data_IF_262078700548
#
_entry.id   IF_262078700548
#
_cell.length_a   1.000
_cell.length_b   1.000
_cell.length_c   1.000
_cell.angle_alpha   90.00
_cell.angle_beta   90.00
_cell.angle_gamma   90.00
#
_symmetry.space_group_name_H-M   'P 1'
#
loop_
_entity.id
_entity.type
_entity.pdbx_description
1 polymer ?
#
# COMPACT_ATOMS: atom_id res chain seq x y z
N UNK A 1 14.35 17.20 -9.29
CA UNK A 1 13.16 17.58 -8.26
C UNK A 1 12.10 16.66 -8.87
N UNK A 2 11.43 15.70 -8.42
CA UNK A 2 10.00 14.68 -8.84
C UNK A 2 8.60 15.39 -8.52
N UNK A 3 7.67 15.21 -9.46
CA UNK A 3 6.41 15.88 -9.32
C UNK A 3 5.56 14.74 -9.80
N UNK A 4 4.49 14.22 -8.61
CA UNK A 4 4.31 14.47 -7.65
C UNK A 4 5.95 14.37 -6.93
N UNK A 5 5.92 15.86 -5.92
CA UNK A 5 7.41 15.57 -4.49
C UNK A 5 6.89 14.82 -3.65
N UNK A 6 8.10 13.90 -3.44
CA UNK A 6 8.48 12.81 -2.82
C UNK A 6 7.69 13.31 -1.26
N UNK A 7 7.77 14.86 -0.85
CA UNK A 7 7.24 15.13 0.66
C UNK A 7 6.46 16.21 0.24
N UNK A 8 5.40 15.11 -0.81
CA UNK A 8 3.73 15.77 -0.80
C UNK A 8 3.20 14.51 0.03
N UNK A 9 1.98 15.01 0.38
CA UNK A 9 0.66 13.92 0.83
C UNK A 9 1.28 12.13 0.61
N UNK A 10 1.28 11.25 0.56
CA UNK A 10 0.71 9.84 0.04
C UNK A 10 0.04 10.15 -1.13
N UNK A 11 1.09 9.64 -2.43
CA UNK A 11 0.00 9.49 -3.58
C UNK A 11 -0.41 8.54 -3.89
N UNK A 12 -1.70 8.33 -4.11
CA UNK A 12 -2.62 7.23 -4.17
C UNK A 12 -3.06 7.45 -5.75
N UNK A 13 -2.85 6.00 -6.70
CA UNK A 13 -3.16 5.88 -8.00
C UNK A 13 -3.56 4.78 -8.14
N UNK A 14 -4.99 4.56 -8.76
CA UNK A 14 -5.80 3.77 -9.40
C UNK A 14 -5.32 2.59 -9.95
N UNK A 15 -5.35 0.95 -9.95
CA UNK A 15 -4.94 -0.06 -10.70
C UNK A 15 -6.25 0.34 -11.98
N UNK A 16 -5.57 0.28 -13.15
CA UNK A 16 -6.28 0.14 -14.13
C UNK A 16 -7.06 1.58 -14.82
N UNK A 17 -5.55 2.60 -14.61
CA UNK A 17 -6.43 3.75 -14.79
C UNK A 17 -4.69 4.50 -15.30
N UNK A 18 -4.40 5.56 -15.80
CA UNK A 18 -3.50 6.20 -16.30
C UNK A 18 -2.68 7.04 -15.22
N UNK A 19 -1.68 6.92 -14.89
CA UNK A 19 -1.07 7.59 -13.87
C UNK A 19 0.65 8.08 -14.62
N UNK A 20 0.88 9.15 -13.88
CA UNK A 20 1.47 10.22 -14.56
C UNK A 20 2.50 10.83 -14.12
N UNK A 21 4.22 10.46 -13.66
CA UNK A 21 4.56 10.95 -13.49
C UNK A 21 5.70 11.87 -14.55
N UNK A 22 6.41 13.45 -13.69
CA UNK A 22 7.01 14.53 -14.08
C UNK A 22 8.11 14.76 -13.11
N UNK A 23 9.25 15.07 -13.69
CA UNK A 23 10.41 15.38 -12.95
C UNK A 23 11.64 16.28 -13.86
N UNK A 24 11.97 17.49 -13.05
CA UNK A 24 13.09 18.17 -13.45
C UNK A 24 14.06 17.54 -12.88
N UNK A 25 15.31 17.74 -14.01
CA UNK A 25 16.72 17.30 -13.37
C UNK A 25 17.64 18.94 -12.78
N UNK A 26 18.11 18.34 -11.66
CA UNK A 26 18.75 19.34 -11.01
C UNK A 26 20.02 18.92 -11.12
N UNK A 27 21.40 19.80 -11.55
CA UNK A 27 22.55 19.92 -11.52
C UNK A 27 23.02 18.86 -12.56
N UNK A 28 22.62 18.23 -13.48
CA UNK A 28 23.24 17.65 -14.75
C UNK A 28 24.24 18.23 -15.58
N UNK A 29 25.57 17.73 -15.47
CA UNK A 29 26.61 18.31 -17.06
C UNK A 29 26.89 17.81 -17.64
N UNK A 30 26.73 15.91 -17.60
CA UNK A 30 26.42 15.19 -18.67
C UNK A 30 25.15 14.38 -18.75
N UNK A 31 24.52 14.89 -20.27
CA UNK A 31 23.53 14.66 -20.48
C UNK A 31 23.33 13.04 -20.25
N UNK A 32 22.74 12.11 -19.88
CA UNK A 32 22.63 10.92 -20.51
C UNK A 32 21.86 11.05 -22.06
N UNK A 33 21.91 9.50 -22.65
CA UNK A 33 21.36 9.51 -24.29
C UNK A 33 20.07 9.14 -23.90
N UNK A 34 19.69 8.71 -22.91
CA UNK A 34 18.03 8.02 -22.80
C UNK A 34 17.94 7.63 -21.46
N UNK A 35 17.16 7.48 -20.78
CA UNK A 35 16.97 7.29 -19.58
C UNK A 35 15.68 6.41 -19.24
N UNK A 36 15.66 5.48 -18.16
CA UNK A 36 14.73 4.37 -18.20
C UNK A 36 13.69 4.66 -16.73
N UNK A 37 12.40 4.24 -16.70
CA UNK A 37 12.25 4.62 -15.71
C UNK A 37 10.79 3.23 -14.90
N UNK A 38 11.51 2.95 -14.00
CA UNK A 38 10.70 1.80 -13.35
C UNK A 38 10.31 2.29 -12.02
N UNK A 39 8.94 0.89 -11.84
CA UNK A 39 8.77 1.26 -10.49
C UNK A 39 8.83 -0.22 -9.62
N UNK A 40 9.22 -0.02 -8.13
CA UNK A 40 9.87 -1.33 -7.66
C UNK A 40 8.66 -1.40 -6.64
N UNK A 41 8.02 -2.64 -6.56
CA UNK A 41 7.11 -2.87 -5.39
C UNK A 41 7.89 -3.63 -4.16
N UNK A 42 7.58 -3.05 -3.12
CA UNK A 42 8.45 -3.48 -1.61
C UNK A 42 7.85 -4.99 -0.81
N UNK A 43 6.24 -5.72 -1.44
CA UNK A 43 5.95 -6.59 -0.80
C UNK A 43 6.69 -8.17 -2.00
N UNK A 44 6.80 -7.67 -3.13
CA UNK A 44 6.57 -8.97 -4.03
C UNK A 44 8.18 -8.82 -4.75
N UNK A 45 8.94 -7.40 -4.44
CA UNK A 45 10.44 -7.55 -4.96
C UNK A 45 10.07 -7.43 -5.88
N UNK A 46 9.34 -7.12 -7.04
CA UNK A 46 9.07 -7.03 -8.26
C UNK A 46 9.42 -5.70 -8.90
N UNK A 47 10.15 -5.45 -10.15
CA UNK A 47 10.25 -4.22 -11.01
C UNK A 47 9.39 -4.30 -12.37
N UNK A 48 8.71 -2.91 -12.40
CA UNK A 48 7.68 -3.11 -13.36
C UNK A 48 8.28 -2.06 -14.29
N UNK A 49 8.33 -2.53 -15.39
CA UNK A 49 9.08 -1.30 -16.75
C UNK A 49 8.05 -0.40 -16.94
N UNK A 50 7.76 0.69 -16.71
CA UNK A 50 6.96 2.49 -17.14
C UNK A 50 7.59 2.39 -18.56
N UNK A 51 8.99 3.03 -18.58
CA UNK A 51 9.12 3.44 -19.34
C UNK A 51 10.80 3.15 -20.22
N UNK A 52 11.31 2.19 -21.47
CA UNK A 52 12.59 2.50 -21.69
C UNK A 52 13.05 2.66 -22.75
N UNK A 53 14.41 3.23 -22.40
CA UNK A 53 15.20 4.04 -23.54
C UNK A 53 14.07 5.27 -23.79
N UNK A 54 13.71 6.32 -22.94
CA UNK A 54 13.19 7.78 -22.86
C UNK A 54 14.47 9.41 -23.16
N UNK A 55 13.95 9.56 -24.46
CA UNK A 55 14.57 10.80 -24.44
C UNK A 55 14.51 12.07 -23.61
N UNK A 56 15.74 12.55 -23.19
CA UNK A 56 16.32 13.52 -21.93
C UNK A 56 15.85 14.95 -22.53
N UNK A 57 14.74 15.69 -21.86
CA UNK A 57 14.36 16.99 -21.65
C UNK A 57 14.50 17.75 -20.32
N UNK A 58 14.52 18.95 -20.64
CA UNK A 58 14.09 19.61 -19.29
C UNK A 58 13.67 19.31 -17.73
N UNK A 59 12.20 18.90 -18.38
CA UNK A 59 11.05 18.79 -18.01
C UNK A 59 10.66 17.31 -18.82
N UNK A 60 10.85 16.16 -18.06
CA UNK A 60 10.44 14.87 -18.54
C UNK A 60 9.21 14.32 -17.71
N UNK A 61 8.38 13.89 -18.97
CA UNK A 61 6.91 13.17 -18.01
C UNK A 61 6.62 11.93 -18.96
N UNK A 62 6.33 10.97 -18.11
CA UNK A 62 5.73 9.65 -18.38
C UNK A 62 4.62 9.63 -18.55
N UNK A 63 3.68 8.62 -18.70
CA UNK A 63 2.34 7.86 -18.78
C UNK A 63 2.53 6.73 -18.56
N UNK A 64 1.62 6.57 -17.33
CA UNK A 64 2.17 4.98 -17.44
C UNK A 64 0.65 4.23 -17.65
N UNK A 65 -0.26 3.33 -18.25
CA UNK A 65 -0.95 2.91 -18.53
C UNK A 65 -1.43 1.23 -17.64
N UNK A 66 -1.65 1.38 -16.85
CA UNK A 66 -1.96 0.15 -15.66
C UNK A 66 -2.94 -0.58 -15.94
N UNK A 67 -3.87 -0.17 -16.90
CA UNK A 67 -4.66 -1.02 -17.36
C UNK A 67 -4.56 -2.18 -18.82
N UNK A 68 -4.18 -1.85 -19.27
CA UNK A 68 -3.25 -1.76 -20.52
C UNK A 68 -1.53 -3.25 -20.14
N UNK A 69 -1.03 -2.50 -18.96
CA UNK A 69 0.14 -2.97 -18.71
C UNK A 69 -0.93 -4.47 -17.93
N UNK A 70 -1.91 -4.46 -17.08
CA UNK A 70 -2.26 -5.84 -17.10
C UNK A 70 -2.88 -6.65 -17.65
N UNK A 71 -3.02 -6.14 -19.19
CA UNK A 71 -3.77 -7.27 -20.07
C UNK A 71 -2.49 -8.00 -20.37
N UNK A 72 -1.17 -7.09 -20.63
CA UNK A 72 0.02 -7.90 -21.34
C UNK A 72 1.18 -8.43 -20.34
N UNK A 73 1.00 -7.82 -19.00
CA UNK A 73 2.33 -8.21 -18.32
C UNK A 73 2.38 -9.78 -17.68
N UNK A 74 3.64 -10.33 -17.67
CA UNK A 74 3.35 -11.68 -16.87
C UNK A 74 2.89 -11.56 -15.46
N UNK A 75 3.65 -10.44 -14.99
CA UNK A 75 3.49 -10.17 -13.49
C UNK A 75 2.44 -9.23 -13.52
N UNK A 76 1.37 -9.46 -12.48
CA UNK A 76 0.64 -8.60 -11.91
C UNK A 76 0.35 -7.70 -11.09
N UNK A 77 -0.06 -6.31 -11.22
CA UNK A 77 0.12 -5.30 -9.95
C UNK A 77 -0.68 -5.37 -9.09
N UNK A 78 -0.36 -5.07 -8.07
CA UNK A 78 -0.49 -5.76 -6.36
C UNK A 78 -1.48 -4.31 -5.93
N UNK A 79 -2.11 -4.25 -5.08
CA UNK A 79 -2.40 -3.01 -4.22
C UNK A 79 -1.09 -3.11 -3.08
N UNK A 80 -0.04 -2.36 -3.42
CA UNK A 80 0.55 -2.10 -2.20
C UNK A 80 1.30 -1.18 -2.51
N UNK A 81 2.76 -0.08 -1.43
CA UNK A 81 3.50 0.82 -2.02
C UNK A 81 4.66 0.48 -2.89
N UNK A 82 5.02 1.64 -4.15
CA UNK A 82 5.95 1.19 -4.98
C UNK A 82 6.38 2.40 -4.76
N UNK A 83 8.03 1.95 -5.05
CA UNK A 83 9.05 3.08 -5.21
C UNK A 83 9.34 3.28 -6.85
N UNK A 84 9.23 4.65 -7.09
CA UNK A 84 9.48 5.58 -8.68
C UNK A 84 11.22 5.06 -8.70
N UNK A 85 11.64 4.87 -9.84
CA UNK A 85 13.05 3.98 -10.01
C UNK A 85 13.82 5.21 -11.60
N UNK A 86 14.23 5.87 -11.23
CA UNK A 86 14.26 6.84 -12.91
C UNK A 86 16.18 6.77 -12.84
N UNK A 87 16.73 6.12 -13.91
CA UNK A 87 18.22 6.17 -14.44
C UNK A 87 18.17 6.48 -15.39
N UNK A 88 20.04 6.38 -16.00
CA UNK A 88 20.54 6.53 -16.91
C UNK A 88 20.60 5.37 -17.87
N UNK A 89 20.13 4.60 -18.84
CA UNK A 89 19.79 3.88 -19.65
C UNK A 89 21.09 3.14 -20.40
N UNK A 90 22.25 3.70 -20.29
CA UNK A 90 23.56 3.71 -20.19
C UNK A 90 24.16 3.04 -18.87
N UNK A 91 23.25 2.90 -17.40
CA UNK A 91 23.83 2.74 -16.21
C UNK A 91 23.19 1.76 -15.78
N UNK A 92 23.05 0.97 -14.50
CA UNK A 92 22.33 0.17 -14.04
C UNK A 92 21.74 1.19 -12.44
N UNK A 93 20.71 -0.08 -12.35
CA UNK A 93 19.68 0.43 -10.83
C UNK A 93 20.22 0.22 -9.82
N UNK A 94 21.09 -0.47 -9.82
CA UNK A 94 22.84 -0.34 -8.30
C UNK A 94 24.00 0.50 -8.87
N UNK A 95 23.59 1.02 -9.68
CA UNK A 95 24.81 2.28 -9.98
C UNK A 95 24.63 3.54 -8.75
N UNK A 96 26.51 3.59 -8.38
CA UNK A 96 26.62 4.62 -7.57
C UNK A 96 26.58 6.06 -8.06
N UNK A 97 25.79 7.09 -7.65
CA UNK A 97 25.72 8.53 -8.35
C UNK A 97 27.37 8.99 -8.51
N UNK A 98 27.91 9.12 -9.52
CA UNK A 98 29.10 9.85 -10.31
C UNK A 98 28.70 11.37 -10.60
N UNK A 99 29.19 11.93 -9.93
CA UNK A 99 29.86 13.84 -10.09
C UNK A 99 29.53 13.92 -11.47
N UNK A 100 28.31 14.53 -11.88
CA UNK A 100 27.75 15.73 -13.27
C UNK A 100 27.04 14.32 -13.81
N UNK A 101 26.83 13.04 -13.74
CA UNK A 101 26.23 11.94 -14.12
C UNK A 101 24.87 12.20 -13.55
N UNK A 102 23.40 11.79 -14.00
CA UNK A 102 22.70 11.12 -14.02
C UNK A 102 22.38 9.88 -13.01
N UNK A 103 22.21 10.05 -11.51
CA UNK A 103 22.14 9.42 -10.28
C UNK A 103 20.80 8.73 -10.20
N UNK A 104 20.68 7.21 -9.88
CA UNK A 104 19.45 6.66 -9.58
C UNK A 104 18.94 7.34 -8.56
N UNK A 105 17.31 7.54 -9.26
CA UNK A 105 16.41 8.56 -8.15
C UNK A 105 15.53 7.51 -7.76
N UNK A 106 15.71 7.32 -6.39
CA UNK A 106 14.67 6.18 -5.45
C UNK A 106 13.69 6.83 -4.35
N UNK A 107 13.83 8.05 -4.53
CA UNK A 107 13.28 8.53 -3.04
C UNK A 107 11.78 8.69 -3.25
N UNK A 108 11.15 8.81 -4.36
CA UNK A 108 9.56 8.86 -4.25
C UNK A 108 9.08 7.45 -4.14
N UNK A 109 7.94 7.38 -3.36
CA UNK A 109 6.94 6.71 -3.35
C UNK A 109 5.35 6.50 -3.47
N UNK A 110 4.67 5.98 -3.72
CA UNK A 110 3.38 5.88 -4.51
C UNK A 110 2.75 4.36 -4.11
N UNK A 111 1.22 4.54 -3.30
CA UNK A 111 0.72 3.42 -2.84
C UNK A 111 0.06 2.97 -4.87
N UNK A 112 -0.76 1.76 -5.04
CA UNK A 112 -1.36 1.72 -5.80
C UNK A 112 -2.53 0.85 -5.18
N UNK A 113 -4.17 1.20 -5.51
CA UNK A 113 -4.88 0.54 -5.10
C UNK A 113 -6.23 0.03 -6.11
N UNK A 114 -7.19 -1.07 -5.91
CA UNK A 114 -8.01 -1.16 -6.39
C UNK A 114 -9.41 -0.87 -6.29
N UNK A 115 -10.35 -0.28 -6.46
CA UNK A 115 -11.54 0.08 -5.79
C UNK A 115 -12.39 -1.54 -5.54
N UNK A 116 -13.55 -1.30 -4.87
CA UNK A 116 -14.11 -2.25 -4.74
C UNK A 116 -15.31 -1.84 -6.14
N UNK A 117 -16.31 -2.87 -6.39
CA UNK A 117 -17.03 -3.15 -7.42
C UNK A 117 -18.45 -1.90 -6.46
N UNK A 118 -18.39 -1.19 -7.12
CA UNK A 118 -19.93 -0.92 -6.94
C UNK A 118 -20.82 -1.68 -6.18
N UNK A 119 -21.74 -1.69 -5.30
CA UNK A 119 -22.78 -2.73 -4.73
C UNK A 119 -23.98 -1.60 -4.74
N UNK A 120 -25.11 -2.11 -5.35
CA UNK A 120 -26.32 -0.89 -4.49
C UNK A 120 -26.77 -1.07 -3.25
N UNK A 121 -27.07 -0.06 -2.70
CA UNK A 121 -27.78 0.28 -1.09
C UNK A 121 -28.06 -0.88 -0.68
N UNK A 122 -29.38 -1.43 -1.26
CA UNK A 122 -30.36 -2.41 -1.28
C UNK A 122 -29.80 -3.87 -0.71
N UNK A 123 -28.45 -3.61 -1.07
CA UNK A 123 -28.01 -4.87 -1.66
C UNK A 123 -26.41 -4.86 -0.32
N UNK A 124 -26.34 -4.14 0.09
CA UNK A 124 -24.81 -3.84 0.48
C UNK A 124 -25.21 -4.09 2.24
N UNK A 125 -24.90 -5.30 2.39
CA UNK A 125 -24.76 -5.27 4.07
C UNK A 125 -23.41 -4.81 4.67
N UNK A 126 -23.61 -4.09 5.52
CA UNK A 126 -22.41 -3.51 6.64
C UNK A 126 -21.68 -4.51 7.31
N UNK A 127 -20.51 -5.41 6.82
CA UNK A 127 -20.19 -6.00 7.76
C UNK A 127 -19.79 -5.86 9.04
N UNK A 128 -20.30 -4.33 9.78
CA UNK A 128 -20.11 -4.23 11.28
C UNK A 128 -21.24 -3.86 11.90
N UNK A 129 -22.48 -3.82 11.12
CA UNK A 129 -24.10 -3.30 11.11
C UNK A 129 -24.65 -4.13 11.91
N UNK A 130 -24.49 -5.52 11.58
CA UNK A 130 -25.37 -6.42 11.91
C UNK A 130 -24.79 -7.04 13.85
N UNK A 131 -23.91 -6.03 14.48
CA UNK A 131 -23.75 -6.05 15.49
C UNK A 131 -23.91 -4.85 16.39
N UNK A 132 -25.74 -4.84 16.18
CA UNK A 132 -26.82 -4.35 16.81
C UNK A 132 -27.31 -5.71 17.62
N UNK A 133 -26.38 -6.43 17.95
CA UNK A 133 -26.66 -7.09 19.36
C UNK A 133 -26.73 -6.25 20.41
N UNK A 134 -27.46 -6.86 21.48
CA UNK A 134 -27.32 -5.81 22.71
C UNK A 134 -26.18 -5.72 23.46
N UNK A 135 -26.38 -4.34 23.69
CA UNK A 135 -25.33 -3.48 24.36
C UNK A 135 -24.33 -4.18 25.52
N UNK A 136 -24.39 -5.01 25.53
CA UNK A 136 -24.02 -6.25 26.29
C UNK A 136 -22.98 -7.36 25.41
N UNK A 137 -21.61 -7.17 25.58
CA UNK A 137 -21.23 -8.32 24.37
C UNK A 137 -21.34 -9.77 25.16
N UNK A 138 -21.79 -10.54 24.45
CA UNK A 138 -21.68 -12.10 24.52
C UNK A 138 -20.83 -12.78 25.63
N UNK A 139 -19.45 -12.21 25.59
CA UNK A 139 -18.09 -12.22 26.13
C UNK A 139 -18.71 -11.93 27.60
N UNK A 140 -19.32 -10.69 27.80
CA UNK A 140 -19.04 -9.93 29.29
C UNK A 140 -20.36 -10.79 29.70
N UNK A 141 -21.52 -11.08 29.25
CA UNK A 141 -22.57 -11.95 30.17
C UNK A 141 -22.18 -13.58 30.67
N UNK A 142 -20.78 -13.89 29.47
CA UNK A 142 -20.24 -15.28 29.93
C UNK A 142 -19.54 -15.37 31.27
N UNK A 143 -18.41 -14.04 31.17
CA UNK A 143 -17.75 -14.14 32.72
C UNK A 143 -18.60 -13.46 33.76
N UNK A 144 -19.89 -12.80 33.39
CA UNK A 144 -20.77 -12.35 34.74
C UNK A 144 -21.54 -13.56 35.33
N UNK A 145 -22.27 -14.59 34.66
CA UNK A 145 -22.24 -15.78 34.85
C UNK A 145 -21.36 -16.56 35.34
N UNK A 146 -20.60 -16.43 35.14
CA UNK A 146 -19.48 -17.71 35.45
C UNK A 146 -19.03 -17.31 36.83
N UNK A 147 -18.76 -15.81 37.07
CA UNK A 147 -18.36 -15.74 38.30
C UNK A 147 -19.15 -15.35 39.46
N UNK A 148 -20.91 -15.29 39.00
CA UNK A 148 -22.16 -15.71 39.46
C UNK A 148 -21.90 -17.26 39.93
N UNK A 149 -21.69 -18.02 39.43
CA UNK A 149 -21.76 -19.12 39.38
C UNK A 149 -20.66 -20.01 40.51
N UNK A 150 -19.51 -19.63 40.16
CA UNK A 150 -18.46 -19.80 41.50
C UNK A 150 -18.67 -19.13 42.91
N UNK A 151 -19.09 -17.96 42.72
CA UNK A 151 -19.40 -17.49 43.93
C UNK A 151 -20.53 -18.61 44.75
N UNK A 152 -21.76 -19.08 44.01
CA UNK A 152 -22.77 -19.48 45.00
C UNK A 152 -21.98 -20.98 45.46
N UNK A 153 -21.26 -21.57 44.00
CA UNK A 153 -20.92 -23.16 44.36
C UNK A 153 -20.04 -22.72 45.30
N UNK A 154 -18.93 -21.75 45.78
CA UNK A 154 -17.94 -21.64 46.69
C UNK A 154 -18.60 -21.29 48.50
N UNK A 155 -19.64 -20.92 48.26
CA UNK A 155 -20.19 -20.27 49.68
C UNK A 155 -21.28 -21.26 49.86
N UNK A 156 -21.78 -22.57 48.79
CA UNK A 156 -22.16 -23.16 49.18
C UNK A 156 -21.43 -24.63 49.68
N UNK A 157 -20.24 -24.83 49.00
CA UNK A 157 -19.43 -25.98 49.78
C UNK A 157 -18.70 -25.06 51.24
N UNK A 158 -18.90 -23.98 51.27
CA UNK A 158 -18.19 -23.60 53.00
C UNK A 158 -19.55 -23.60 53.92
N UNK A 159 -20.55 -23.57 53.67
CA UNK A 159 -21.65 -23.79 54.46
C UNK A 159 -22.28 -25.41 54.62
N UNK A 160 -21.46 -25.95 53.39
CA UNK A 160 -21.79 -27.78 53.92
C UNK A 160 -20.30 -28.11 54.60
N UNK A 161 -19.51 -27.73 54.00
CA UNK A 161 -18.30 -28.50 54.37
C UNK A 161 -17.80 -27.63 56.40
N UNK A 162 -17.79 -26.50 56.69
CA UNK A 162 -17.95 -26.08 57.82
C UNK A 162 -18.98 -26.55 58.93
N UNK A 163 -20.11 -27.00 58.38
CA UNK A 163 -21.13 -27.17 59.76
C UNK A 163 -21.62 -26.37 60.28
N UNK A 164 -22.07 -24.82 59.60
CA UNK A 164 -22.41 -23.82 59.72
C UNK A 164 -23.70 -23.69 59.44
N UNK A 165 -24.52 -24.75 60.06
CA UNK A 165 -26.15 -25.38 60.47
C UNK A 165 -25.75 -26.19 61.71
#
# INVERSE_FOLDING_TARGET
>A
MITPAATDSSQYYKIGDWVSFAWNYTSLSATPSAINVLASCSKNQETYTIAQNMSVSETNMVYWDTGDYQKTATKSLIQETYTLIVYDAGSSISATAAAGYLGVANTFQFAMYSPQPYTPRGQWNCPGCSAAGPIVEAQTIRVLMGSFAITVISFTWFVIGVGVV
#
